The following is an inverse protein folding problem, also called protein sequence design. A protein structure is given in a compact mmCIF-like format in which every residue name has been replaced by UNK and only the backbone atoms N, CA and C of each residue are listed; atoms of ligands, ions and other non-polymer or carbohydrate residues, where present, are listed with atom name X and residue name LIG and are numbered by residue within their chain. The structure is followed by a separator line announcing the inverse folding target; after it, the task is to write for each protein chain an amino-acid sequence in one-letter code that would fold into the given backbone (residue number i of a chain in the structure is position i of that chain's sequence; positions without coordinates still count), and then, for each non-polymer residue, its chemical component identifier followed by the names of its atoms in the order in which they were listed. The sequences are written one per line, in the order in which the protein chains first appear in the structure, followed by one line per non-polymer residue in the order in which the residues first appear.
data_IF_745877469147
#
_entry.id   IF_745877469147
#
_cell.length_a   1.000
_cell.length_b   1.000
_cell.length_c   1.000
_cell.angle_alpha   90.00
_cell.angle_beta   90.00
_cell.angle_gamma   90.00
#
_symmetry.space_group_name_H-M   'P 1'
#
loop_
_entity.id
_entity.type
_entity.pdbx_description
1 polymer ?
#
# COMPACT_ATOMS: atom_id res chain seq x y z
N UNK A 1 -18.15 1.02 12.29
CA UNK A 1 -16.81 1.10 12.59
C UNK A 1 -16.29 2.87 11.67
N UNK A 2 -16.45 3.60 12.17
CA UNK A 2 -16.19 4.47 11.39
C UNK A 2 -14.73 4.89 10.79
N UNK A 3 -14.63 4.46 9.51
CA UNK A 3 -12.71 4.57 9.30
C UNK A 3 -12.32 5.78 8.81
N UNK A 4 -11.65 6.37 8.97
CA UNK A 4 -10.71 7.68 8.86
C UNK A 4 -9.65 7.47 7.91
N UNK A 5 -9.38 7.78 6.98
CA UNK A 5 -8.46 7.77 6.28
C UNK A 5 -7.59 9.12 6.32
N UNK A 6 -6.13 9.20 6.49
CA UNK A 6 -5.30 10.06 6.61
C UNK A 6 -4.08 10.01 6.91
N UNK A 7 -3.14 11.25 6.26
CA UNK A 7 -1.69 11.08 6.13
C UNK A 7 -1.24 10.57 7.71
N UNK A 8 -0.14 9.82 7.64
CA UNK A 8 0.60 9.13 8.51
C UNK A 8 1.51 9.94 8.99
N UNK A 9 2.06 10.53 10.46
CA UNK A 9 2.59 10.92 11.34
C UNK A 9 3.71 10.32 12.14
N UNK A 10 4.49 10.90 12.76
CA UNK A 10 5.84 10.26 13.62
C UNK A 10 4.92 9.76 14.98
N UNK A 11 4.09 10.28 15.42
CA UNK A 11 2.86 9.62 16.52
C UNK A 11 2.31 8.23 16.27
N UNK A 12 2.36 7.83 15.01
CA UNK A 12 1.70 6.67 14.87
C UNK A 12 2.57 5.59 14.63
N UNK A 13 4.09 6.09 14.95
CA UNK A 13 4.94 5.23 14.34
C UNK A 13 4.94 3.71 15.51
N UNK A 14 4.94 3.76 16.47
CA UNK A 14 4.59 2.56 17.50
C UNK A 14 3.68 1.49 17.23
N UNK A 15 2.10 2.07 16.77
CA UNK A 15 1.15 1.30 16.28
C UNK A 15 1.67 0.68 14.80
N UNK A 16 2.49 1.12 13.71
CA UNK A 16 3.25 1.12 13.07
C UNK A 16 3.94 -0.01 12.63
N UNK A 17 4.68 -0.07 13.99
CA UNK A 17 5.40 -1.04 14.16
C UNK A 17 5.34 -2.35 14.48
N UNK A 18 3.90 -2.57 15.18
CA UNK A 18 3.01 -3.58 15.67
C UNK A 18 2.65 -3.99 14.88
N UNK A 19 1.97 -3.61 13.63
CA UNK A 19 1.31 -3.89 12.42
C UNK A 19 2.33 -4.56 11.30
N UNK A 20 3.62 -3.69 11.22
CA UNK A 20 4.41 -4.38 10.35
C UNK A 20 4.56 -5.94 11.06
N UNK A 21 5.03 -5.98 12.65
CA UNK A 21 5.40 -7.22 12.80
C UNK A 21 4.63 -8.49 12.50
N UNK A 22 3.09 -7.96 12.64
CA UNK A 22 1.99 -8.76 12.89
C UNK A 22 1.86 -9.49 11.15
N UNK A 23 2.26 -8.39 10.17
CA UNK A 23 2.06 -8.54 8.55
C UNK A 23 2.75 -9.35 7.96
N UNK A 24 3.91 -9.26 8.06
CA UNK A 24 5.15 -9.22 7.54
C UNK A 24 6.65 -10.32 8.54
N UNK A 25 6.29 -11.22 7.67
CA UNK A 25 7.81 -11.93 8.17
C UNK A 25 9.30 -11.34 8.01
N UNK A 26 9.52 -10.03 7.32
CA UNK A 26 10.59 -9.69 7.24
C UNK A 26 10.25 -8.10 7.29
N UNK A 27 9.64 -7.65 8.64
CA UNK A 27 8.94 -6.46 9.10
C UNK A 27 10.02 -5.22 8.81
N UNK A 28 9.56 -4.02 8.18
CA UNK A 28 10.25 -2.96 8.46
C UNK A 28 10.60 -2.49 9.56
N UNK A 29 11.72 -2.03 10.21
CA UNK A 29 12.23 -1.62 11.48
C UNK A 29 11.71 0.26 11.67
N UNK A 30 11.26 0.61 12.75
CA UNK A 30 11.05 1.94 12.65
C UNK A 30 11.87 2.77 12.32
N UNK A 31 12.59 3.01 12.04
CA UNK A 31 13.83 3.97 11.07
C UNK A 31 13.31 4.00 9.86
N UNK A 32 12.83 2.76 9.21
CA UNK A 32 12.70 2.48 7.52
C UNK A 32 11.22 3.15 7.48
N UNK A 33 10.42 2.80 9.00
CA UNK A 33 8.97 3.23 8.35
C UNK A 33 9.07 4.60 8.21
N UNK A 34 9.93 5.32 9.35
CA UNK A 34 10.40 6.72 9.51
C UNK A 34 10.86 7.84 7.91
N UNK A 35 11.24 6.69 7.35
CA UNK A 35 11.97 7.18 6.31
C UNK A 35 10.84 6.95 5.07
N UNK A 36 9.53 6.70 5.03
CA UNK A 36 8.61 6.49 4.10
C UNK A 36 7.43 7.60 4.92
N UNK A 37 7.75 8.52 5.91
CA UNK A 37 6.51 9.12 6.39
C UNK A 37 6.34 10.41 5.26
N UNK A 38 5.42 11.17 5.06
CA UNK A 38 4.76 11.71 3.78
C UNK A 38 5.98 13.15 3.80
N UNK A 39 6.44 13.24 2.91
CA UNK A 39 7.51 14.33 1.68
C UNK A 39 7.26 14.54 0.65
N UNK A 40 8.24 15.00 0.02
CA UNK A 40 7.86 15.49 -1.59
C UNK A 40 7.97 14.10 -2.05
N UNK A 41 8.24 13.14 -2.12
CA UNK A 41 8.14 11.52 -2.83
C UNK A 41 7.71 11.08 -2.41
N UNK A 42 6.93 10.51 -1.12
CA UNK A 42 6.57 9.81 -0.15
C UNK A 42 4.75 10.10 0.10
N UNK A 43 3.90 9.31 -0.49
CA UNK A 43 2.54 9.01 0.12
C UNK A 43 2.54 7.97 1.31
N UNK A 44 2.21 8.33 2.12
CA UNK A 44 1.94 7.61 3.37
C UNK A 44 0.78 7.97 4.56
N UNK A 45 -0.44 6.80 3.55
CA UNK A 45 -1.60 7.09 4.57
C UNK A 45 -1.81 5.96 5.08
N UNK A 46 -3.05 6.34 6.55
CA UNK A 46 -3.02 5.13 7.24
C UNK A 46 -5.03 5.05 7.62
N UNK A 47 -5.31 4.56 8.21
CA UNK A 47 -6.26 3.94 8.24
C UNK A 47 -6.67 4.05 9.71
N UNK A 48 -7.76 4.99 10.53
CA UNK A 48 -7.66 4.87 12.17
C UNK A 48 -9.49 4.80 12.16
N UNK A 49 -9.67 3.83 13.08
CA UNK A 49 -11.04 3.92 14.08
C UNK A 49 -10.23 4.71 15.49
N UNK A 50 -10.85 6.29 15.00
CA UNK A 50 -10.40 7.05 16.69
C UNK A 50 -9.04 7.20 16.73
N UNK A 51 -8.09 6.78 17.93
CA UNK A 51 -6.97 6.96 18.09
C UNK A 51 -6.00 5.32 17.59
N UNK A 52 -6.60 4.24 16.64
CA UNK A 52 -6.61 3.05 16.95
C UNK A 52 -5.94 3.06 15.07
N UNK A 53 -4.85 2.67 14.86
CA UNK A 53 -4.58 2.60 13.65
C UNK A 53 -4.81 1.25 13.25
N UNK A 54 -5.57 0.86 12.46
CA UNK A 54 -5.90 -0.23 11.63
C UNK A 54 -5.24 -0.99 10.33
N UNK A 55 -4.81 -0.40 10.05
CA UNK A 55 -4.11 -0.23 8.20
C UNK A 55 -2.94 0.82 7.52
N UNK A 56 -2.54 0.56 6.64
CA UNK A 56 -1.97 1.63 6.14
C UNK A 56 -1.48 0.96 4.77
N UNK A 57 -1.27 1.75 3.66
CA UNK A 57 -0.62 2.06 2.80
C UNK A 57 -0.16 3.06 1.76
N UNK A 58 1.20 3.15 1.86
CA UNK A 58 2.23 4.13 0.62
C UNK A 58 3.03 3.64 -0.31
N UNK A 59 3.15 4.45 -0.96
CA UNK A 59 4.29 4.83 -2.43
C UNK A 59 5.02 5.72 -2.34
N UNK A 60 6.11 5.43 -2.80
CA UNK A 60 7.57 6.52 -3.33
C UNK A 60 6.83 6.61 -4.44
N UNK A 61 7.31 8.01 -5.25
CA UNK A 61 7.29 8.90 -6.47
C UNK A 61 8.62 9.11 -6.77
N UNK A 62 8.73 9.18 -8.17
CA UNK A 62 9.74 9.76 -8.82
C UNK A 62 9.39 10.30 -9.99
N UNK A 63 9.04 11.47 -10.56
CA UNK A 63 8.33 11.98 -11.78
C UNK A 63 7.46 11.73 -11.81
N UNK A 64 6.72 11.04 -12.91
CA UNK A 64 5.26 10.36 -12.69
C UNK A 64 4.87 8.86 -12.56
N UNK A 65 5.79 8.64 -11.65
CA UNK A 65 5.88 7.22 -11.73
C UNK A 65 6.00 6.63 -10.06
N UNK A 66 5.20 5.82 -9.45
CA UNK A 66 4.92 5.61 -8.35
C UNK A 66 4.84 4.12 -8.26
N UNK A 67 5.47 3.64 -6.96
CA UNK A 67 6.16 2.76 -6.36
C UNK A 67 4.99 2.29 -4.85
N UNK A 68 4.13 1.14 -4.92
CA UNK A 68 3.60 0.92 -3.39
C UNK A 68 4.47 0.46 -2.83
N UNK A 69 5.31 0.61 -1.37
CA UNK A 69 5.46 -0.07 -0.68
C UNK A 69 5.44 -1.52 -0.21
N UNK A 70 4.03 -1.32 1.18
CA UNK A 70 3.42 -1.89 1.39
C UNK A 70 1.72 -1.69 1.48
N UNK A 71 1.26 -2.26 1.50
CA UNK A 71 -0.51 -2.15 2.00
C UNK A 71 -0.84 -3.27 3.16
N UNK A 72 -0.69 -2.79 4.53
CA UNK A 72 -1.21 -3.70 5.51
C UNK A 72 -2.15 -3.61 5.90
N UNK A 73 -2.89 -4.30 6.73
CA UNK A 73 -4.03 -4.30 7.43
C UNK A 73 -4.02 -5.31 8.98
N UNK A 74 -4.19 -4.78 9.87
CA UNK A 74 -3.62 -5.81 11.33
C UNK A 74 -5.04 -6.73 11.16
N UNK A 75 -4.71 -7.85 11.69
CA UNK A 75 -5.28 -9.30 11.40
C UNK A 75 -6.73 -9.32 11.66
N UNK A 76 -6.96 -8.64 12.61
CA UNK A 76 -7.97 -8.25 13.84
C UNK A 76 -9.21 -7.47 12.96
N UNK A 77 -8.44 -6.51 11.69
CA UNK A 77 -9.56 -5.85 10.94
C UNK A 77 -9.74 -6.02 9.81
N UNK A 78 -9.32 -7.14 9.45
CA UNK A 78 -9.22 -7.34 7.99
C UNK A 78 -10.86 -8.27 7.80
N UNK A 79 -11.22 -7.95 6.04
CA UNK A 79 -12.61 -8.47 5.65
C UNK A 79 -13.58 -7.53 6.03
N UNK A 80 -13.00 -5.94 6.47
CA UNK A 80 -14.21 -5.28 6.99
C UNK A 80 -13.92 -3.99 5.89
N UNK A 81 -13.60 -3.95 4.47
CA UNK A 81 -13.52 -2.96 3.49
C UNK A 81 -12.09 -2.03 4.12
N UNK A 82 -11.01 -2.05 5.15
CA UNK A 82 -10.41 -0.77 5.51
C UNK A 82 -9.00 -1.04 4.06
N UNK A 83 -8.46 -2.07 3.43
CA UNK A 83 -7.54 -2.39 2.66
C UNK A 83 -8.24 -1.66 1.03
N UNK A 84 -9.02 -1.99 1.09
CA UNK A 84 -10.45 -1.18 -0.22
C UNK A 84 -10.31 0.61 -0.18
N UNK A 85 -10.70 0.74 1.32
CA UNK A 85 -10.42 2.68 1.96
C UNK A 85 -9.13 3.22 1.45
N UNK A 86 -8.07 2.27 2.31
CA UNK A 86 -6.46 2.42 1.99
C UNK A 86 -5.83 2.75 0.41
N UNK A 87 -6.34 1.38 -0.49
CA UNK A 87 -6.07 1.24 -1.80
C UNK A 87 -6.88 2.52 -2.84
N UNK A 88 -8.21 3.11 -2.51
CA UNK A 88 -8.95 3.75 -3.31
C UNK A 88 -8.33 5.30 -2.97
N UNK A 89 -8.39 5.72 -1.54
CA UNK A 89 -7.29 6.81 -1.17
C UNK A 89 -6.15 7.13 -2.20
N UNK A 90 -5.08 5.73 -2.28
CA UNK A 90 -3.93 5.69 -2.07
C UNK A 90 -3.94 6.35 -4.08
N UNK A 91 -4.85 5.41 -4.66
CA UNK A 91 -5.13 6.02 -6.39
C UNK A 91 -5.07 7.06 -6.80
N UNK A 92 -6.36 7.33 -5.68
CA UNK A 92 -7.00 8.80 -5.79
C UNK A 92 -5.84 9.93 -5.56
N UNK A 93 -4.74 9.30 -4.13
CA UNK A 93 -3.47 10.57 -4.18
C UNK A 93 -2.86 10.63 -5.64
N UNK A 94 -2.50 9.67 -5.95
CA UNK A 94 -1.40 9.52 -7.14
C UNK A 94 -2.33 10.34 -8.44
N UNK A 95 -3.54 9.54 -8.49
CA UNK A 95 -4.60 10.67 -9.65
C UNK A 95 -4.06 12.31 -9.15
N UNK A 96 -3.79 12.55 -8.40
CA UNK A 96 -4.14 14.11 -7.78
C UNK A 96 -2.61 14.90 -8.04
N UNK A 97 -1.55 13.70 -7.63
CA UNK A 97 -0.69 14.15 -7.86
C UNK A 97 0.11 13.86 -9.47
N UNK A 98 -0.63 13.86 -10.45
CA UNK A 98 -0.89 13.61 -12.05
C UNK A 98 0.33 12.31 -12.24
N UNK A 99 0.29 11.66 -11.24
CA UNK A 99 1.29 10.20 -11.74
C UNK A 99 0.54 9.34 -12.78
N UNK A 100 1.38 8.58 -13.90
CA UNK A 100 1.05 7.99 -14.82
C UNK A 100 0.36 6.60 -14.18
N UNK A 101 1.41 6.01 -13.13
CA UNK A 101 1.07 4.81 -12.51
C UNK A 101 1.21 4.38 -11.34
N UNK A 102 0.78 3.27 -10.79
CA UNK A 102 1.05 2.57 -9.55
C UNK A 102 1.23 1.52 -9.86
N UNK A 103 2.84 0.85 -9.75
CA UNK A 103 2.96 -0.41 -9.33
C UNK A 103 3.33 -1.20 -8.05
N UNK A 104 3.77 -2.57 -8.03
CA UNK A 104 3.88 -3.16 -6.89
C UNK A 104 4.05 -4.60 -6.74
N UNK A 105 4.97 -5.45 -6.15
CA UNK A 105 5.28 -6.38 -5.92
C UNK A 105 4.12 -6.81 -4.90
N UNK A 106 3.83 -8.18 -5.21
CA UNK A 106 3.17 -9.32 -3.95
C UNK A 106 3.23 -10.69 -4.79
N UNK A 107 3.28 -11.22 -3.22
CA UNK A 107 4.02 -12.84 -2.97
C UNK A 107 2.88 -13.41 -4.46
N UNK A 108 3.08 -14.52 -5.12
CA UNK A 108 2.50 -15.22 -6.27
C UNK A 108 1.54 -15.95 -5.38
N UNK A 109 1.74 -16.42 -4.41
CA UNK A 109 0.45 -17.56 -3.76
C UNK A 109 -0.44 -16.26 -2.91
N UNK A 110 -0.17 -14.89 -2.66
CA UNK A 110 -1.15 -14.75 -2.10
C UNK A 110 -2.53 -13.61 -2.87
N UNK A 111 -3.25 -14.69 -3.19
CA UNK A 111 -4.62 -14.60 -4.22
C UNK A 111 -5.89 -13.83 -3.19
N UNK A 112 -5.94 -13.44 -2.03
CA UNK A 112 -6.89 -12.31 -1.38
C UNK A 112 -6.14 -11.16 -2.14
N UNK A 113 -5.19 -10.85 -1.89
CA UNK A 113 -4.20 -9.23 -2.19
C UNK A 113 -4.28 -9.07 -3.58
N UNK A 114 -3.88 -10.49 -4.27
CA UNK A 114 -4.10 -9.94 -5.69
C UNK A 114 -5.52 -9.75 -6.39
N UNK A 115 -6.33 -10.38 -5.73
CA UNK A 115 -7.80 -10.52 -6.23
C UNK A 115 -8.02 -8.97 -5.75
N UNK A 116 -7.75 -8.31 -4.36
CA UNK A 116 -8.05 -7.32 -4.16
C UNK A 116 -7.08 -6.17 -5.57
N UNK A 117 -6.02 -6.24 -5.20
CA UNK A 117 -5.32 -5.11 -6.43
C UNK A 117 -6.42 -5.09 -7.64
N UNK A 118 -6.47 -6.50 -8.21
CA UNK A 118 -7.38 -6.56 -9.37
C UNK A 118 -8.38 -5.67 -9.60
N UNK A 119 -9.64 -5.85 -8.41
CA UNK A 119 -10.61 -5.07 -7.81
C UNK A 119 -10.43 -3.74 -8.02
N UNK A 120 -9.22 -3.06 -7.78
CA UNK A 120 -8.82 -1.88 -7.62
C UNK A 120 -8.07 -1.18 -9.03
N UNK A 121 -8.37 -1.73 -10.18
CA UNK A 121 -7.97 -1.69 -11.41
C UNK A 121 -6.32 -2.37 -11.52
N UNK A 122 -5.77 -2.75 -10.80
CA UNK A 122 -4.55 -3.37 -10.97
C UNK A 122 -4.49 -4.66 -11.69
N UNK A 123 -3.31 -4.53 -13.02
CA UNK A 123 -3.21 -5.29 -13.43
C UNK A 123 -2.08 -6.27 -13.95
N UNK A 124 -1.67 -7.22 -13.84
CA UNK A 124 -0.32 -8.67 -13.57
C UNK A 124 0.39 -7.71 -15.20
N UNK A 125 1.75 -7.18 -14.82
CA UNK A 125 2.50 -7.04 -15.88
C UNK A 125 3.53 -7.76 -16.12
N UNK A 126 4.09 -8.95 -15.06
CA UNK A 126 5.19 -9.38 -15.38
C UNK A 126 5.39 -10.27 -13.73
N UNK A 127 6.47 -11.13 -13.50
CA UNK A 127 6.97 -11.78 -12.42
C UNK A 127 8.49 -11.37 -11.97
N UNK A 128 8.95 -11.39 -11.07
CA UNK A 128 10.17 -11.69 -10.42
C UNK A 128 10.58 -12.67 -9.85
N UNK A 129 10.97 -13.56 -9.97
CA UNK A 129 11.43 -14.89 -9.99
C UNK A 129 12.53 -14.60 -8.53
N UNK A 130 12.37 -15.33 -7.31
CA UNK A 130 13.05 -14.98 -5.90
C UNK A 130 12.76 -13.82 -5.81
N UNK A 131 11.89 -13.13 -5.57
CA UNK A 131 12.06 -12.15 -5.06
C UNK A 131 12.30 -11.93 -3.91
N UNK A 132 11.45 -12.69 -3.30
CA UNK A 132 10.79 -12.55 -1.76
C UNK A 132 11.43 -13.64 -0.85
N UNK A 133 11.71 -13.68 0.14
CA UNK A 133 12.70 -14.83 1.50
C UNK A 133 11.56 -14.97 2.79
N UNK A 134 11.80 -16.06 3.30
CA UNK A 134 11.29 -16.33 4.29
C UNK A 134 9.66 -16.82 4.22
N UNK A 135 8.64 -17.19 3.41
CA UNK A 135 10.11 -18.16 2.39
C UNK A 135 10.17 -17.82 0.88
N UNK A 136 10.96 -18.42 0.41
CA UNK A 136 11.63 -17.64 -0.57
C UNK A 136 10.24 -18.06 -1.80
N UNK A 137 9.92 -17.14 -2.98
CA UNK A 137 8.74 -17.00 -3.55
C UNK A 137 9.05 -15.91 -4.09
N UNK A 138 8.70 -16.42 -5.44
CA UNK A 138 8.33 -15.13 -6.85
C UNK A 138 7.25 -14.20 -6.45
N UNK A 139 7.81 -12.77 -6.81
CA UNK A 139 6.71 -11.87 -6.75
C UNK A 139 5.90 -11.46 -8.28
N UNK A 140 4.96 -11.49 -7.92
CA UNK A 140 3.99 -10.88 -9.10
C UNK A 140 3.95 -9.81 -8.88
N UNK A 141 4.79 -8.78 -10.39
CA UNK A 141 4.40 -8.03 -10.80
C UNK A 141 3.26 -7.16 -11.34
N UNK A 142 2.07 -5.93 -10.53
CA UNK A 142 0.63 -5.55 -10.70
C UNK A 142 0.88 -3.96 -10.83
N UNK A 143 0.19 -3.45 -12.16
CA UNK A 143 0.29 -1.90 -12.10
C UNK A 143 -1.13 -1.45 -12.20
N UNK A 144 -1.36 -0.12 -12.10
CA UNK A 144 -2.54 0.71 -11.72
C UNK A 144 -1.94 1.66 -12.72
N UNK A 145 -2.82 1.86 -13.90
CA UNK A 145 -2.62 3.01 -14.77
C UNK A 145 -3.83 3.80 -14.60
N UNK A 146 -3.04 5.64 -13.99
CA UNK A 146 -4.02 6.76 -14.48
C UNK A 146 -5.01 6.70 -15.26
N UNK A 147 -6.89 6.73 -15.39
CA UNK A 147 -7.28 7.16 -16.62
C UNK A 147 -7.24 7.95 -17.12
N UNK A 148 -6.62 9.02 -18.07
CA UNK A 148 -7.12 9.82 -18.78
C UNK A 148 -8.41 10.38 -18.84
N UNK A 149 -9.12 12.16 -18.35
CA UNK A 149 -10.32 12.12 -18.44
C UNK A 149 -10.53 12.09 -20.08
N UNK A 150 -11.60 11.57 -19.97
CA UNK A 150 -12.05 11.45 -21.68
C UNK A 150 -12.41 13.00 -21.98
N UNK A 151 -11.73 13.28 -23.22
CA UNK A 151 -12.09 14.37 -24.11
C UNK A 151 -13.07 14.29 -24.83
N UNK A 152 -14.13 14.77 -24.82
CA UNK A 152 -15.45 14.52 -25.56
C UNK A 152 -15.26 15.67 -26.61
#
# INVERSE_FOLDING_TARGET
MDVTICDARSAHLPQLEVLECACFSAPWTRAQLASQLPDDRHVFLIAAAGETVLGYANFLHVLDEGDIGNVAVAPEFRRQGVADALLEALCARAAALDLTFLTLEVRASNAPAIALYRKHGFQAVGQRRNYYQKPDEDALLMTWFRREAETI
#
